data_IF_277293299708
#
_entry.id   IF_277293299708
#
_cell.length_a   1.000
_cell.length_b   1.000
_cell.length_c   1.000
_cell.angle_alpha   90.00
_cell.angle_beta   90.00
_cell.angle_gamma   90.00
#
_symmetry.space_group_name_H-M   'P 1'
#
loop_
_entity.id
_entity.type
_entity.pdbx_description
1 polymer ?
#
# COMPACT_ATOMS: atom_id res chain seq x y z
N UNK A 1 -58.84 -9.40 -6.73
CA UNK A 1 -57.56 -8.95 -5.82
C UNK A 1 -56.28 -9.09 -7.18
N UNK A 2 -55.68 -8.84 -8.07
CA UNK A 2 -54.88 -8.42 -8.69
C UNK A 2 -53.72 -8.10 -8.20
N UNK A 3 -52.68 -8.91 -7.98
CA UNK A 3 -51.30 -8.60 -7.52
C UNK A 3 -50.70 -8.24 -8.62
N UNK A 4 -50.22 -6.44 -8.65
CA UNK A 4 -49.18 -5.29 -9.44
C UNK A 4 -48.15 -6.55 -9.52
N UNK A 5 -47.57 -7.26 -10.18
CA UNK A 5 -45.84 -7.47 -10.02
C UNK A 5 -44.99 -6.42 -10.03
N UNK A 6 -44.93 -5.59 -9.00
CA UNK A 6 -43.68 -4.65 -8.62
C UNK A 6 -42.24 -5.12 -9.82
N UNK A 7 -41.84 -5.14 -10.96
CA UNK A 7 -40.84 -5.11 -11.13
C UNK A 7 -39.29 -4.90 -10.38
N UNK A 8 -38.35 -5.09 -9.59
CA UNK A 8 -37.54 -4.90 -8.74
C UNK A 8 -36.66 -3.56 -9.67
N UNK A 9 -36.33 -2.87 -9.06
CA UNK A 9 -36.11 -1.60 -9.59
C UNK A 9 -33.94 -1.75 -10.03
N UNK A 10 -33.74 -2.07 -10.88
CA UNK A 10 -32.57 -2.48 -11.01
C UNK A 10 -31.19 -1.50 -10.56
N UNK A 11 -30.56 -2.24 -9.50
CA UNK A 11 -29.83 -1.59 -9.10
C UNK A 11 -28.47 -1.23 -9.47
N UNK A 12 -28.31 -0.57 -11.49
CA UNK A 12 -27.63 -0.26 -12.72
C UNK A 12 -27.73 0.63 -13.16
N UNK A 13 -27.26 0.32 -14.09
CA UNK A 13 -27.42 1.57 -15.48
C UNK A 13 -27.71 1.43 -16.72
N UNK A 14 -29.48 0.91 -16.77
CA UNK A 14 -29.92 -0.33 -17.84
C UNK A 14 -29.94 0.49 -19.32
N UNK A 15 -29.48 1.57 -19.45
CA UNK A 15 -29.62 2.10 -20.63
C UNK A 15 -28.53 3.27 -20.99
N UNK A 16 -28.45 2.18 -22.78
CA UNK A 16 -26.40 2.85 -22.93
C UNK A 16 -26.98 4.31 -23.85
N UNK A 17 -25.93 5.22 -23.98
CA UNK A 17 -26.04 6.84 -24.32
C UNK A 17 -24.80 6.57 -25.28
N UNK A 18 -24.99 7.06 -26.39
CA UNK A 18 -23.44 7.37 -27.19
C UNK A 18 -23.57 8.42 -27.71
N UNK A 19 -22.40 9.42 -27.62
CA UNK A 19 -22.23 10.64 -28.18
C UNK A 19 -21.30 10.93 -29.10
N UNK A 20 -20.31 11.39 -30.14
CA UNK A 20 -19.21 11.95 -30.46
C UNK A 20 -18.89 13.47 -29.91
N UNK A 21 -17.73 13.41 -29.81
CA UNK A 21 -17.02 14.77 -28.83
C UNK A 21 -15.85 14.65 -29.88
N UNK A 22 -15.06 16.29 -29.44
CA UNK A 22 -14.24 16.77 -29.75
C UNK A 22 -13.09 16.13 -29.53
N UNK A 23 -11.91 15.85 -30.42
CA UNK A 23 -10.80 15.40 -29.71
C UNK A 23 -10.31 16.39 -28.94
N UNK A 24 -10.39 17.73 -28.49
CA UNK A 24 -9.96 18.54 -28.27
C UNK A 24 -10.57 18.08 -26.40
N UNK A 25 -12.12 18.00 -26.42
CA UNK A 25 -12.61 17.52 -25.14
C UNK A 25 -12.89 15.91 -24.47
N UNK A 26 -12.21 15.28 -25.55
CA UNK A 26 -11.26 14.20 -25.34
C UNK A 26 -9.95 13.85 -24.70
N UNK A 27 -9.18 14.69 -25.22
CA UNK A 27 -8.09 14.85 -24.36
C UNK A 27 -8.15 15.56 -22.89
N UNK A 28 -9.25 16.13 -23.07
CA UNK A 28 -9.41 17.11 -21.64
C UNK A 28 -9.85 15.73 -20.47
N UNK A 29 -10.66 15.04 -20.76
CA UNK A 29 -11.44 13.93 -20.31
C UNK A 29 -10.21 12.91 -19.67
N UNK A 30 -9.47 12.75 -20.87
CA UNK A 30 -8.09 11.59 -20.42
C UNK A 30 -7.56 12.37 -19.52
N UNK A 31 -7.29 13.49 -19.63
CA UNK A 31 -5.94 13.84 -18.39
C UNK A 31 -7.07 14.08 -17.19
N UNK A 32 -8.16 14.20 -17.15
CA UNK A 32 -8.93 13.83 -15.53
C UNK A 32 -8.49 12.20 -15.27
N UNK A 33 -8.60 11.42 -15.99
CA UNK A 33 -8.50 10.47 -15.99
C UNK A 33 -7.27 9.50 -15.28
N UNK A 34 -6.45 10.34 -15.97
CA UNK A 34 -4.92 10.25 -15.59
C UNK A 34 -4.49 10.51 -14.13
N UNK A 35 -4.96 11.06 -13.51
CA UNK A 35 -5.78 12.00 -12.16
C UNK A 35 -5.83 11.12 -11.23
N UNK A 36 -6.74 10.01 -11.54
CA UNK A 36 -7.13 8.61 -10.94
C UNK A 36 -7.18 7.35 -11.68
N UNK A 37 -6.61 6.46 -11.40
CA UNK A 37 -6.59 5.07 -11.74
C UNK A 37 -8.08 4.21 -11.80
N UNK A 38 -8.74 4.67 -10.48
CA UNK A 38 -10.25 4.11 -10.26
C UNK A 38 -11.07 4.98 -10.97
N UNK A 39 -11.31 5.52 -11.33
CA UNK A 39 -12.14 6.48 -12.37
C UNK A 39 -12.09 5.68 -13.82
N UNK A 40 -13.64 5.78 -14.29
CA UNK A 40 -13.60 5.36 -15.73
C UNK A 40 -13.98 6.47 -16.33
N UNK A 41 -14.38 6.05 -17.77
CA UNK A 41 -14.50 7.51 -18.73
C UNK A 41 -15.87 6.97 -18.83
N UNK A 42 -16.35 6.40 -18.28
CA UNK A 42 -18.20 6.02 -18.56
C UNK A 42 -18.58 6.60 -16.90
N UNK A 43 -17.65 6.50 -15.84
CA UNK A 43 -18.20 7.34 -14.98
C UNK A 43 -18.19 8.22 -14.87
N UNK A 44 -16.77 9.06 -15.05
CA UNK A 44 -16.66 10.36 -15.25
C UNK A 44 -18.04 11.36 -16.23
N UNK A 45 -17.99 10.72 -18.02
CA UNK A 45 -19.17 11.30 -18.17
C UNK A 45 -20.24 10.96 -17.70
N UNK A 46 -20.84 10.05 -16.43
CA UNK A 46 -21.96 9.99 -15.75
C UNK A 46 -22.03 11.02 -14.81
N UNK A 47 -20.94 11.54 -14.42
CA UNK A 47 -20.65 12.51 -12.80
C UNK A 47 -20.96 13.82 -13.75
N UNK A 48 -20.34 14.11 -14.64
CA UNK A 48 -20.82 15.02 -15.58
C UNK A 48 -22.17 15.55 -16.04
N UNK A 49 -22.59 14.61 -16.38
CA UNK A 49 -24.40 14.45 -16.74
C UNK A 49 -25.20 14.46 -15.32
N UNK A 50 -24.74 13.90 -14.66
CA UNK A 50 -25.52 14.25 -13.24
C UNK A 50 -24.97 15.74 -12.63
N UNK A 51 -24.14 16.56 -12.79
CA UNK A 51 -23.72 17.64 -12.13
C UNK A 51 -23.57 17.15 -10.68
N UNK A 52 -22.41 15.74 -10.40
CA UNK A 52 -22.30 15.25 -9.37
C UNK A 52 -20.52 15.74 -9.71
N UNK A 53 -20.18 16.14 -8.38
CA UNK A 53 -18.92 16.65 -7.84
C UNK A 53 -17.74 15.47 -8.10
N UNK A 54 -16.72 15.35 -8.84
CA UNK A 54 -15.97 14.50 -9.69
C UNK A 54 -14.74 14.73 -8.49
N UNK A 55 -14.82 13.70 -7.40
CA UNK A 55 -13.88 13.26 -6.59
C UNK A 55 -12.88 12.68 -7.21
N UNK A 56 -11.69 12.92 -7.48
CA UNK A 56 -10.74 12.50 -7.75
C UNK A 56 -9.85 11.58 -6.77
N UNK A 57 -9.43 10.65 -6.37
CA UNK A 57 -8.62 10.04 -5.72
C UNK A 57 -7.16 10.04 -6.34
N UNK A 58 -6.57 11.36 -6.15
CA UNK A 58 -5.09 11.16 -6.07
C UNK A 58 -4.58 9.81 -5.15
N UNK A 59 -4.08 8.66 -5.74
CA UNK A 59 -3.39 7.76 -5.07
C UNK A 59 -2.16 8.48 -5.20
N UNK A 60 -1.15 8.72 -4.46
CA UNK A 60 -0.13 9.48 -4.50
C UNK A 60 0.74 7.84 -4.12
N UNK A 61 1.51 7.86 -5.61
CA UNK A 61 2.56 6.79 -5.52
C UNK A 61 3.83 6.50 -5.04
N UNK A 62 4.19 8.01 -4.47
CA UNK A 62 5.25 7.96 -3.70
C UNK A 62 5.07 7.40 -2.15
N UNK A 63 4.09 7.83 -1.28
CA UNK A 63 3.90 7.24 0.08
C UNK A 63 3.75 6.17 0.03
N UNK A 64 2.75 5.53 -1.23
CA UNK A 64 2.50 3.98 -1.58
C UNK A 64 3.60 2.80 -1.13
N UNK A 65 4.74 3.60 -2.05
CA UNK A 65 6.24 3.04 -1.79
C UNK A 65 6.67 3.03 -0.77
N UNK A 66 6.87 4.01 -0.18
CA UNK A 66 7.33 4.03 1.21
C UNK A 66 7.13 3.22 2.08
N UNK A 67 5.16 2.76 2.11
CA UNK A 67 4.53 2.23 3.03
C UNK A 67 5.83 0.86 2.91
N UNK A 68 5.00 0.52 1.35
CA UNK A 68 6.01 -0.94 1.28
C UNK A 68 7.20 -1.87 1.35
N UNK A 69 8.61 -0.61 1.18
CA UNK A 69 9.30 -0.76 2.42
C UNK A 69 9.44 -0.38 3.42
N UNK A 70 8.81 -0.37 4.19
CA UNK A 70 8.71 0.23 6.19
C UNK A 70 8.21 -1.46 5.97
N UNK A 71 6.88 -1.95 5.67
CA UNK A 71 6.71 -3.39 5.65
C UNK A 71 7.62 -4.07 5.69
N UNK A 72 8.44 -4.38 4.84
CA UNK A 72 9.34 -5.19 4.73
C UNK A 72 10.52 -5.01 5.63
N UNK A 73 11.02 -3.72 5.78
CA UNK A 73 11.74 -3.35 7.19
C UNK A 73 11.29 -4.63 8.53
N UNK A 74 9.60 -4.27 8.61
CA UNK A 74 9.02 -4.50 9.77
C UNK A 74 9.21 -5.93 10.09
N UNK A 75 9.15 -6.58 8.44
CA UNK A 75 8.86 -8.10 8.74
C UNK A 75 10.33 -8.95 8.79
N UNK A 76 11.87 -8.16 8.15
CA UNK A 76 12.95 -8.58 8.25
C UNK A 76 13.36 -8.03 10.15
N UNK A 77 12.82 -7.44 10.78
CA UNK A 77 13.08 -6.83 11.95
C UNK A 77 12.16 -7.90 13.13
N UNK A 78 11.35 -8.83 12.21
CA UNK A 78 10.24 -9.88 13.38
C UNK A 78 11.00 -10.92 13.13
N UNK A 79 11.38 -11.26 11.96
CA UNK A 79 12.42 -12.61 11.75
C UNK A 79 13.31 -12.75 12.53
N UNK A 80 14.31 -11.40 12.57
CA UNK A 80 15.49 -11.05 13.43
C UNK A 80 15.11 -11.71 15.25
N UNK A 81 13.96 -10.89 15.45
CA UNK A 81 13.69 -11.05 16.75
C UNK A 81 13.32 -12.70 17.22
N UNK A 82 12.34 -13.07 16.21
CA UNK A 82 12.15 -14.65 16.08
C UNK A 82 13.58 -15.16 16.43
N UNK A 83 14.25 -15.41 15.86
CA UNK A 83 15.73 -15.78 15.65
C UNK A 83 16.65 -15.73 16.95
N UNK A 84 16.53 -14.78 17.42
CA UNK A 84 17.65 -14.08 18.31
C UNK A 84 16.86 -14.71 19.55
N UNK A 85 15.65 -14.64 19.69
CA UNK A 85 14.80 -15.32 21.39
C UNK A 85 14.96 -17.36 21.04
N UNK A 86 15.21 -18.21 19.70
CA UNK A 86 15.60 -18.88 19.96
C UNK A 86 17.05 -19.70 19.95
N UNK A 87 17.93 -18.48 19.79
CA UNK A 87 19.42 -18.48 20.19
C UNK A 87 19.39 -17.98 21.84
N UNK A 88 18.60 -17.24 22.09
CA UNK A 88 18.68 -17.06 23.24
C UNK A 88 18.04 -17.67 24.57
N UNK A 89 17.13 -18.60 23.89
CA UNK A 89 16.15 -19.80 24.60
C UNK A 89 17.42 -21.42 25.05
N UNK A 90 18.00 -21.24 23.54
CA UNK A 90 19.11 -22.57 23.43
C UNK A 90 20.62 -22.06 24.18
N UNK A 91 21.01 -20.72 24.63
CA UNK A 91 21.68 -20.57 25.29
C UNK A 91 21.63 -21.04 26.84
N UNK A 92 20.33 -20.23 27.34
CA UNK A 92 20.16 -20.76 28.12
C UNK A 92 19.92 -22.30 28.94
N UNK A 93 19.34 -23.40 27.93
CA UNK A 93 18.73 -24.27 27.83
C UNK A 93 20.19 -25.34 27.75
N UNK A 94 21.40 -24.98 27.82
CA UNK A 94 22.78 -25.58 27.05
C UNK A 94 23.76 -25.57 28.54
N UNK A 95 24.12 -27.06 28.70
CA UNK A 95 25.55 -27.08 29.59
C UNK A 95 26.72 -26.74 28.92
N UNK A 96 26.84 -27.44 27.61
CA UNK A 96 28.32 -27.17 26.69
C UNK A 96 28.89 -25.84 26.85
N UNK A 97 30.00 -26.21 27.23
CA UNK A 97 30.59 -24.53 26.79
C UNK A 97 31.04 -24.63 25.36
N UNK A 98 31.41 -25.21 24.47
CA UNK A 98 31.39 -25.11 23.28
C UNK A 98 30.34 -24.83 22.31
N UNK A 99 28.89 -25.05 22.88
CA UNK A 99 28.14 -24.61 22.10
C UNK A 99 27.60 -23.27 22.26
N UNK A 100 27.37 -23.24 23.78
CA UNK A 100 27.33 -21.81 23.99
C UNK A 100 28.31 -20.64 23.34
N UNK A 101 29.28 -21.01 22.90
CA UNK A 101 30.83 -19.96 22.85
C UNK A 101 29.71 -20.05 21.17
N UNK A 102 29.76 -21.03 20.44
CA UNK A 102 29.13 -21.00 19.04
C UNK A 102 27.88 -19.99 19.09
N UNK A 103 26.72 -20.23 19.82
CA UNK A 103 25.82 -19.63 20.12
C UNK A 103 25.83 -18.11 20.51
N UNK A 104 27.52 -17.51 21.37
CA UNK A 104 27.72 -16.28 21.12
C UNK A 104 28.34 -15.83 19.90
N UNK A 105 28.49 -16.13 19.46
CA UNK A 105 28.79 -16.22 17.34
C UNK A 105 28.01 -15.64 16.89
N UNK A 106 26.68 -16.32 16.76
CA UNK A 106 25.48 -16.23 16.21
C UNK A 106 25.09 -14.98 16.82
N UNK A 107 25.52 -14.46 17.97
CA UNK A 107 24.50 -13.18 18.70
C UNK A 107 24.98 -12.43 18.49
N UNK A 108 26.75 -12.32 17.97
CA UNK A 108 27.24 -10.90 17.44
C UNK A 108 26.79 -10.70 15.90
N UNK A 109 26.56 -11.98 14.99
CA UNK A 109 26.31 -12.11 13.55
C UNK A 109 24.65 -11.08 13.72
N UNK A 110 23.76 -11.35 14.86
CA UNK A 110 22.57 -10.91 14.42
C UNK A 110 22.52 -9.45 15.47
N UNK A 111 23.59 -9.05 16.00
CA UNK A 111 23.75 -7.50 16.15
C UNK A 111 24.06 -6.87 15.08
N UNK A 112 24.56 -7.57 13.95
CA UNK A 112 25.30 -6.76 12.99
C UNK A 112 23.89 -6.43 11.89
N UNK A 113 22.91 -7.88 11.77
CA UNK A 113 21.71 -7.73 10.77
C UNK A 113 21.19 -6.93 11.72
N UNK A 114 20.98 -6.75 12.59
CA UNK A 114 20.02 -5.33 13.28
C UNK A 114 20.93 -4.25 13.19
N UNK A 115 21.87 -4.23 12.92
CA UNK A 115 22.45 -2.60 12.69
C UNK A 115 22.16 -1.87 11.15
N UNK A 116 22.29 -3.11 10.46
CA UNK A 116 21.70 -2.81 9.00
C UNK A 116 20.53 -2.31 9.00
N UNK A 117 19.31 -3.16 9.49
CA UNK A 117 18.24 -3.15 8.95
C UNK A 117 17.45 -1.24 9.99
N UNK A 118 18.13 -0.99 11.31
CA UNK A 118 18.25 0.10 11.95
C UNK A 118 18.53 1.49 10.97
N UNK A 119 19.74 0.91 10.26
CA UNK A 119 20.09 1.94 9.51
C UNK A 119 19.20 2.11 8.07
N UNK A 120 19.05 1.05 7.54
CA UNK A 120 17.65 1.09 6.20
C UNK A 120 16.43 1.62 6.91
N UNK A 121 16.14 1.41 7.98
CA UNK A 121 14.82 2.03 8.79
C UNK A 121 15.14 3.66 9.05
N UNK A 122 16.04 4.00 9.03
CA UNK A 122 17.04 5.52 9.20
C UNK A 122 16.84 6.23 8.36
N UNK A 123 16.98 5.69 6.89
CA UNK A 123 17.03 6.41 5.56
C UNK A 123 15.76 6.35 4.76
N UNK A 124 14.93 5.40 5.64
CA UNK A 124 13.30 5.28 5.02
C UNK A 124 12.42 6.63 5.91
N UNK A 125 12.95 6.66 6.87
CA UNK A 125 12.29 7.79 7.70
C UNK A 125 12.78 9.10 7.11
N UNK A 126 14.00 8.96 7.15
CA UNK A 126 14.52 10.44 6.47
C UNK A 126 13.93 10.74 5.29
N UNK A 127 13.56 10.17 4.51
CA UNK A 127 12.66 10.29 3.03
C UNK A 127 11.28 10.82 3.54
N UNK A 128 10.47 9.95 4.52
CA UNK A 128 9.35 10.49 5.26
C UNK A 128 9.30 11.84 5.58
N UNK A 129 10.15 12.33 6.59
CA UNK A 129 10.36 13.41 7.06
C UNK A 129 10.87 14.59 6.31
N UNK A 130 11.53 14.35 5.20
CA UNK A 130 11.45 15.61 4.05
C UNK A 130 9.64 15.77 2.70
N UNK A 131 9.59 14.70 2.76
CA UNK A 131 7.89 14.72 2.41
C UNK A 131 7.37 15.23 2.73
N UNK A 132 7.51 15.19 4.28
CA UNK A 132 6.35 15.63 5.31
C UNK A 132 6.47 17.09 5.44
N UNK A 133 8.22 17.47 5.30
CA UNK A 133 8.25 18.77 5.65
C UNK A 133 8.40 19.91 4.28
N UNK A 134 8.09 19.20 3.23
CA UNK A 134 8.06 20.13 1.72
C UNK A 134 6.57 20.01 1.74
N UNK A 135 5.49 19.96 2.48
CA UNK A 135 3.91 20.60 2.52
C UNK A 135 4.50 21.74 3.06
#
# INVERSE_FOLDING_TARGET
>A
MTKKHSKPLSKGFPRKIEGRISESRYQELVKVLDKDSSLTMSELIRRILQNQPIRIQVRDRSVSDLIEVLISIDSQLKKIGINLNQVVKSFHGNSSTIEKFLLGKKLLAFQHELGNELTNLGEVLAKIQVLWLSE
#
